data_IF_573050266449
#
_entry.id   IF_573050266449
#
_cell.length_a   1.000
_cell.length_b   1.000
_cell.length_c   1.000
_cell.angle_alpha   90.00
_cell.angle_beta   90.00
_cell.angle_gamma   90.00
#
_symmetry.space_group_name_H-M   'P 1'
#
loop_
_entity.id
_entity.type
_entity.pdbx_description
1 polymer ?
#
# COMPACT_ATOMS: atom_id res chain seq x y z
N UNK A 1 -17.85 1.72 -19.31
CA UNK A 1 -17.33 2.73 -20.21
C UNK A 1 -18.06 3.97 -18.93
N UNK A 2 -16.85 4.35 -18.64
CA UNK A 2 -17.53 6.02 -17.47
C UNK A 2 -17.08 6.64 -18.38
N UNK A 3 -18.13 7.92 -18.08
CA UNK A 3 -18.02 8.90 -19.00
C UNK A 3 -17.23 9.62 -18.64
N UNK A 4 -16.72 10.84 -19.82
CA UNK A 4 -15.53 10.62 -19.63
C UNK A 4 -15.27 12.43 -18.85
N UNK A 5 -15.74 12.70 -17.99
CA UNK A 5 -16.10 14.09 -17.52
C UNK A 5 -15.41 14.52 -16.09
N UNK A 6 -14.61 13.25 -15.61
CA UNK A 6 -14.55 13.61 -14.33
C UNK A 6 -12.78 13.14 -14.00
N UNK A 7 -12.06 12.93 -14.93
CA UNK A 7 -10.67 11.99 -14.60
C UNK A 7 -9.64 12.98 -13.87
N UNK A 8 -9.64 12.77 -12.71
CA UNK A 8 -8.78 14.13 -11.95
C UNK A 8 -7.39 14.05 -13.01
N UNK A 9 -7.01 15.18 -13.44
CA UNK A 9 -5.91 15.51 -14.03
C UNK A 9 -4.39 16.36 -13.49
N UNK A 10 -4.70 16.92 -12.12
CA UNK A 10 -3.87 17.10 -11.25
C UNK A 10 -3.95 16.62 -9.70
N UNK A 11 -2.44 16.51 -9.33
CA UNK A 11 -2.62 16.39 -7.77
C UNK A 11 -2.25 17.76 -6.97
N UNK A 12 -2.96 18.90 -6.13
CA UNK A 12 -2.78 19.70 -6.05
C UNK A 12 -1.70 19.54 -4.54
N UNK A 13 -0.70 21.01 -4.42
CA UNK A 13 -0.08 20.52 -3.30
C UNK A 13 -0.37 22.28 -2.44
N UNK A 14 -0.50 21.92 -1.23
CA UNK A 14 -1.70 22.37 -0.24
C UNK A 14 -0.72 23.73 -0.14
N UNK A 15 -1.04 24.83 0.43
CA UNK A 15 -0.39 25.52 1.30
C UNK A 15 -0.40 25.79 2.66
N UNK A 16 -0.99 25.10 3.22
CA UNK A 16 -1.79 25.31 4.50
C UNK A 16 -1.81 23.81 4.77
N UNK A 17 -1.23 23.51 6.15
CA UNK A 17 -2.09 21.87 6.71
C UNK A 17 -3.19 21.87 6.94
N UNK A 18 -4.12 21.17 6.58
CA UNK A 18 -5.81 21.03 5.98
C UNK A 18 -6.03 20.08 7.83
N UNK A 19 -7.40 21.30 8.22
CA UNK A 19 -8.21 20.35 9.31
C UNK A 19 -8.22 19.22 8.75
N UNK A 20 -8.68 18.24 9.90
CA UNK A 20 -9.61 17.08 9.55
C UNK A 20 -10.75 17.35 9.01
N UNK A 21 -11.58 17.95 9.07
CA UNK A 21 -12.94 18.35 8.25
C UNK A 21 -12.55 18.32 7.03
N UNK A 22 -11.59 19.46 6.72
CA UNK A 22 -11.28 19.65 5.16
C UNK A 22 -10.59 18.46 4.34
N UNK A 23 -9.52 17.69 5.20
CA UNK A 23 -9.04 16.39 4.44
C UNK A 23 -10.11 15.61 4.05
N UNK A 24 -10.82 15.11 4.72
CA UNK A 24 -11.95 14.19 5.26
C UNK A 24 -12.99 14.68 3.75
N UNK A 25 -13.44 16.05 3.49
CA UNK A 25 -14.23 16.34 2.77
C UNK A 25 -13.58 16.37 1.14
N UNK A 26 -12.75 16.76 1.13
CA UNK A 26 -12.14 17.56 0.22
C UNK A 26 -11.05 16.17 -0.74
N UNK A 27 -10.31 15.44 -0.25
CA UNK A 27 -9.45 14.91 -0.14
C UNK A 27 -9.84 12.60 0.18
N UNK A 28 -10.00 12.81 1.54
CA UNK A 28 -10.35 11.19 2.20
C UNK A 28 -11.43 10.91 0.95
N UNK A 29 -12.90 11.26 1.45
CA UNK A 29 -14.17 10.75 0.65
C UNK A 29 -14.16 11.08 -1.07
N UNK A 30 -13.37 12.31 -1.59
CA UNK A 30 -13.07 12.22 -2.63
C UNK A 30 -12.61 11.34 -3.57
N UNK A 31 -11.86 10.74 -2.70
CA UNK A 31 -10.72 9.78 -3.10
C UNK A 31 -9.72 10.62 -4.12
N UNK A 32 -9.58 11.37 -3.69
CA UNK A 32 -8.18 12.65 -4.54
C UNK A 32 -6.85 12.79 -3.77
N UNK A 33 -5.56 12.17 -4.13
CA UNK A 33 -4.28 12.82 -4.01
C UNK A 33 -3.92 14.13 -3.74
N UNK A 34 -3.63 14.41 -2.77
CA UNK A 34 -2.40 15.70 -2.66
C UNK A 34 -1.18 15.88 -1.92
N UNK A 35 -0.44 16.75 -2.15
CA UNK A 35 0.54 16.93 -1.63
C UNK A 35 0.56 18.16 -0.40
N UNK A 36 0.89 17.51 0.80
CA UNK A 36 0.57 18.57 2.17
C UNK A 36 1.90 19.00 2.61
N UNK A 37 1.85 20.16 3.30
CA UNK A 37 3.55 21.25 3.12
C UNK A 37 4.07 20.48 3.83
N UNK A 38 5.02 21.01 4.21
CA UNK A 38 6.39 20.70 5.25
C UNK A 38 5.65 20.93 6.68
N UNK A 39 4.82 21.63 6.59
CA UNK A 39 4.57 22.18 7.96
C UNK A 39 4.00 21.50 8.88
N UNK A 40 3.32 20.45 8.41
CA UNK A 40 2.53 19.00 8.93
C UNK A 40 3.45 18.35 9.44
N UNK A 41 4.69 18.30 9.27
CA UNK A 41 6.08 17.24 9.79
C UNK A 41 6.95 18.01 10.48
N UNK A 42 6.98 19.37 10.60
CA UNK A 42 7.91 19.89 11.07
C UNK A 42 8.30 19.57 12.38
N UNK A 43 7.52 19.06 13.39
CA UNK A 43 8.27 19.01 14.64
C UNK A 43 8.54 17.77 14.79
N UNK A 44 8.54 17.04 13.70
CA UNK A 44 9.15 15.37 14.02
C UNK A 44 10.28 15.17 14.29
N UNK A 45 10.99 14.37 15.34
CA UNK A 45 12.32 13.91 15.34
C UNK A 45 13.30 13.77 14.42
N UNK A 46 12.76 13.33 13.32
CA UNK A 46 12.60 12.60 12.26
C UNK A 46 13.34 13.29 11.71
N UNK A 47 12.82 14.71 11.05
CA UNK A 47 13.38 16.12 10.41
C UNK A 47 14.40 16.45 10.74
N UNK A 48 14.77 16.27 12.02
CA UNK A 48 16.58 16.49 12.16
C UNK A 48 17.12 15.59 11.77
N UNK A 49 17.19 14.50 11.22
CA UNK A 49 18.03 13.59 10.25
C UNK A 49 18.53 14.42 9.45
N UNK A 50 17.80 15.25 8.75
CA UNK A 50 18.47 16.05 7.70
C UNK A 50 19.26 17.26 8.27
N UNK A 51 19.48 17.78 8.86
CA UNK A 51 19.74 19.01 9.78
C UNK A 51 21.57 18.72 9.74
N UNK A 52 21.86 17.53 10.00
CA UNK A 52 23.08 17.38 10.79
C UNK A 52 24.39 17.99 9.42
N UNK A 53 24.05 18.40 8.57
CA UNK A 53 24.66 18.81 7.52
C UNK A 53 25.10 20.69 7.75
N UNK A 54 24.37 21.34 7.65
CA UNK A 54 24.44 22.74 7.62
C UNK A 54 24.96 23.55 9.03
N UNK A 55 26.35 22.99 9.39
CA UNK A 55 27.59 23.97 9.56
C UNK A 55 28.25 24.44 7.80
N UNK A 56 27.69 25.49 7.78
CA UNK A 56 28.27 26.23 6.81
C UNK A 56 29.53 26.78 6.93
N UNK A 57 30.73 25.52 6.12
CA UNK A 57 31.96 26.45 5.92
C UNK A 57 31.57 27.27 4.33
N UNK A 58 31.49 28.82 4.97
CA UNK A 58 31.47 29.58 3.33
C UNK A 58 32.46 29.31 2.99
N UNK A 59 32.71 28.33 1.40
CA UNK A 59 33.70 28.06 0.47
C UNK A 59 33.00 27.83 -0.75
N UNK A 60 32.33 28.57 -1.92
CA UNK A 60 33.01 28.56 -2.68
C UNK A 60 31.99 27.48 -3.70
N UNK A 61 30.62 28.29 -4.64
CA UNK A 61 30.00 27.54 -5.63
C UNK A 61 31.10 26.43 -7.11
N UNK A 62 30.90 25.46 -6.38
CA UNK A 62 31.06 23.92 -7.46
C UNK A 62 29.36 23.16 -7.85
N UNK A 63 28.80 23.63 -8.50
CA UNK A 63 27.86 22.46 -8.72
C UNK A 63 28.39 21.30 -9.52
N UNK A 64 29.20 20.10 -8.91
CA UNK A 64 28.96 18.44 -8.71
C UNK A 64 28.85 18.21 -7.32
N UNK A 65 27.90 17.58 -7.44
CA UNK A 65 27.33 16.93 -6.01
C UNK A 65 28.15 15.60 -6.66
N UNK A 66 29.34 15.49 -5.62
CA UNK A 66 30.09 14.23 -5.36
C UNK A 66 28.85 13.15 -4.99
N UNK A 67 28.76 12.07 -5.62
CA UNK A 67 27.91 10.92 -5.28
C UNK A 67 27.78 9.90 -3.96
N UNK A 68 28.47 10.96 -3.27
CA UNK A 68 28.53 10.24 -1.76
C UNK A 68 26.73 10.27 -1.08
N UNK A 69 26.76 8.98 -0.38
CA UNK A 69 25.76 8.82 0.54
C UNK A 69 25.25 10.13 1.65
N UNK A 70 24.49 10.34 1.67
CA UNK A 70 23.35 11.65 2.41
C UNK A 70 23.90 11.21 3.86
N UNK A 71 24.46 12.06 4.44
CA UNK A 71 24.87 11.63 6.18
C UNK A 71 23.48 12.06 7.11
N UNK A 72 22.20 12.05 6.70
CA UNK A 72 21.00 11.25 7.39
C UNK A 72 21.22 9.94 7.36
N UNK A 73 21.79 8.75 6.54
CA UNK A 73 21.86 7.87 6.14
C UNK A 73 22.65 7.08 7.54
N UNK A 74 24.47 7.99 8.23
CA UNK A 74 24.66 7.82 9.25
C UNK A 74 23.75 7.87 10.67
N UNK A 75 23.15 8.98 10.27
CA UNK A 75 22.03 9.16 11.49
C UNK A 75 21.25 7.99 11.74
N UNK A 76 20.55 7.30 10.63
CA UNK A 76 19.67 6.27 10.60
C UNK A 76 20.48 5.05 11.06
N UNK A 77 21.92 5.09 10.82
CA UNK A 77 22.39 4.01 10.74
C UNK A 77 23.17 4.09 12.69
N UNK A 78 23.58 5.07 12.89
CA UNK A 78 24.12 5.31 14.22
C UNK A 78 22.75 5.44 14.91
N UNK A 79 21.67 5.06 15.06
CA UNK A 79 20.25 5.59 15.71
C UNK A 79 19.60 3.81 15.83
N UNK A 80 19.91 3.20 15.07
CA UNK A 80 18.86 2.33 14.79
C UNK A 80 19.89 0.64 13.94
N UNK A 81 21.16 1.01 13.93
CA UNK A 81 22.01 0.22 13.21
C UNK A 81 21.96 -1.40 13.48
N UNK A 82 21.59 -2.00 14.39
CA UNK A 82 21.34 -2.67 14.80
C UNK A 82 19.61 -3.56 14.93
N UNK A 83 19.06 -2.64 14.79
CA UNK A 83 17.42 -3.28 13.72
C UNK A 83 17.82 -3.91 12.47
N UNK A 84 16.94 -4.81 12.21
CA UNK A 84 16.92 -5.93 10.87
C UNK A 84 16.05 -4.75 9.88
N UNK A 85 16.43 -5.41 8.79
CA UNK A 85 15.93 -4.63 7.35
C UNK A 85 15.89 -5.47 6.45
N UNK A 86 15.16 -4.91 5.32
CA UNK A 86 15.21 -6.10 3.90
C UNK A 86 15.61 -5.10 3.39
N UNK A 87 16.51 -5.45 2.51
CA UNK A 87 17.63 -4.70 1.35
C UNK A 87 17.67 -4.96 -0.08
N UNK A 88 17.33 -4.11 -1.09
CA UNK A 88 17.63 -4.70 -2.06
C UNK A 88 19.13 -4.31 -2.75
N UNK A 89 19.28 -5.71 -3.34
CA UNK A 89 20.79 -5.66 -3.08
C UNK A 89 21.06 -4.96 -5.02
N UNK A 90 22.11 -4.51 -5.81
CA UNK A 90 22.48 -4.04 -6.60
C UNK A 90 22.92 -5.42 -7.44
N UNK A 91 22.33 -5.43 -8.45
CA UNK A 91 22.84 -7.12 -9.32
C UNK A 91 24.18 -6.92 -9.74
N UNK A 92 25.07 -7.85 -9.50
CA UNK A 92 26.25 -8.07 -9.60
C UNK A 92 26.38 -8.84 -11.48
N UNK A 93 25.20 -9.18 -12.84
CA UNK A 93 25.49 -9.11 -13.43
C UNK A 93 24.68 -8.89 -14.28
N UNK A 94 25.24 -7.94 -15.64
CA UNK A 94 24.36 -7.03 -17.21
C UNK A 94 23.51 -7.98 -17.96
N UNK A 95 23.55 -9.07 -17.81
CA UNK A 95 23.05 -9.84 -18.68
C UNK A 95 21.50 -10.77 -18.85
N UNK A 96 21.63 -11.85 -17.64
CA UNK A 96 20.53 -12.61 -17.60
C UNK A 96 19.24 -12.06 -16.67
N UNK A 97 19.43 -10.61 -15.93
CA UNK A 97 18.23 -10.12 -15.08
C UNK A 97 17.11 -8.94 -15.79
N UNK A 98 17.26 -9.12 -17.19
CA UNK A 98 16.32 -8.15 -18.02
C UNK A 98 14.73 -8.75 -17.59
N UNK A 99 14.68 -9.95 -17.97
CA UNK A 99 13.66 -10.46 -17.97
C UNK A 99 12.54 -10.17 -16.82
N UNK A 100 13.58 -11.13 -15.02
CA UNK A 100 13.05 -10.55 -13.75
C UNK A 100 12.73 -9.35 -13.44
N UNK A 101 13.48 -8.62 -13.86
CA UNK A 101 13.30 -7.15 -13.38
C UNK A 101 11.49 -6.58 -14.48
N UNK A 102 11.32 -7.14 -15.47
CA UNK A 102 9.98 -7.23 -15.60
C UNK A 102 9.14 -7.71 -15.34
N UNK A 103 9.09 -8.39 -14.71
CA UNK A 103 8.30 -9.06 -13.56
C UNK A 103 8.19 -8.86 -12.01
N UNK A 104 8.71 -7.36 -11.88
CA UNK A 104 9.28 -6.76 -10.20
C UNK A 104 9.87 -7.49 -9.42
N UNK A 105 10.10 -8.72 -9.99
CA UNK A 105 11.16 -9.03 -8.62
C UNK A 105 12.55 -8.32 -8.38
N UNK A 106 12.35 -7.73 -7.33
CA UNK A 106 13.83 -7.47 -6.41
C UNK A 106 13.74 -8.19 -5.43
N UNK A 107 15.34 -8.88 -5.63
CA UNK A 107 15.94 -9.42 -4.88
C UNK A 107 16.22 -8.75 -3.51
N UNK A 108 15.82 -8.83 -2.48
CA UNK A 108 16.10 -8.75 -1.00
C UNK A 108 16.48 -9.70 -0.09
N UNK A 109 17.67 -9.17 0.27
CA UNK A 109 17.98 -9.88 2.00
C UNK A 109 17.81 -9.21 3.59
N UNK A 110 17.52 -10.09 4.10
CA UNK A 110 17.69 -9.49 6.06
C UNK A 110 18.63 -8.84 6.26
N UNK A 111 19.25 -7.87 6.45
CA UNK A 111 20.23 -7.80 7.51
C UNK A 111 20.19 -6.88 8.28
N UNK A 112 21.27 -6.30 9.19
CA UNK A 112 21.20 -5.55 10.29
C UNK A 112 21.34 -3.70 9.03
N UNK A 113 20.50 -2.62 9.72
CA UNK A 113 20.71 -1.34 8.77
C UNK A 113 21.94 -0.84 9.19
N UNK A 114 23.06 -0.69 9.74
CA UNK A 114 23.91 -0.75 9.84
C UNK A 114 25.16 -1.15 8.61
N UNK A 115 25.21 -2.68 7.73
CA UNK A 115 25.18 -2.84 6.98
C UNK A 115 24.82 -2.43 5.75
N UNK A 116 23.46 -2.25 6.05
CA UNK A 116 22.75 -1.83 4.74
C UNK A 116 23.17 -0.79 4.07
N UNK A 117 23.78 0.01 5.06
CA UNK A 117 24.00 1.58 4.95
C UNK A 117 25.54 1.66 4.33
N UNK A 118 26.61 0.67 4.79
CA UNK A 118 27.76 0.50 4.25
C UNK A 118 27.55 -0.15 2.52
N UNK A 119 26.42 -1.14 2.58
CA UNK A 119 26.37 -1.77 1.04
C UNK A 119 25.67 -0.36 -0.05
N UNK A 120 24.83 0.16 0.53
CA UNK A 120 24.11 1.63 0.15
C UNK A 120 25.41 2.31 -0.46
N UNK A 121 26.29 2.61 0.73
CA UNK A 121 27.42 3.44 0.36
C UNK A 121 28.42 2.52 -0.58
N UNK A 122 28.68 1.43 -0.70
CA UNK A 122 29.97 0.99 -1.71
C UNK A 122 29.19 0.39 -2.43
N UNK A 123 27.77 0.78 -2.99
CA UNK A 123 27.18 0.60 -4.76
C UNK A 123 26.82 -1.25 -4.50
N UNK A 124 26.92 -1.73 -3.05
CA UNK A 124 26.33 -3.03 -2.98
C UNK A 124 24.64 -3.43 -3.18
N UNK A 125 24.10 -2.42 -2.41
CA UNK A 125 22.59 -1.98 -2.09
C UNK A 125 22.16 -1.01 -2.65
N UNK A 126 21.10 -0.75 -3.42
CA UNK A 126 20.16 0.47 -4.07
C UNK A 126 19.06 0.86 -2.94
N UNK A 127 18.78 0.06 -1.69
CA UNK A 127 17.43 0.57 -1.10
C UNK A 127 17.02 -0.27 -0.38
N UNK A 128 16.90 0.16 1.38
CA UNK A 128 16.00 -0.40 2.12
C UNK A 128 14.78 0.19 1.86
N UNK A 129 13.93 -0.94 2.00
CA UNK A 129 12.71 -0.84 1.34
C UNK A 129 11.54 -1.98 2.75
N UNK A 130 10.36 -1.40 2.88
CA UNK A 130 9.51 -2.33 3.73
C UNK A 130 10.97 -2.26 4.93
N UNK A 131 11.09 -1.35 5.42
CA UNK A 131 11.80 -1.90 6.88
C UNK A 131 10.67 -1.26 8.35
N UNK A 132 10.46 -1.96 8.76
CA UNK A 132 9.53 -1.88 10.43
C UNK A 132 10.16 -1.45 10.97
N UNK A 133 10.55 0.20 11.21
CA UNK A 133 11.28 0.66 12.27
C UNK A 133 10.66 0.64 13.27
N UNK A 134 9.40 0.82 13.20
CA UNK A 134 8.40 1.49 14.20
C UNK A 134 7.77 0.25 15.05
N UNK A 135 7.31 -0.61 14.26
CA UNK A 135 7.39 -2.30 15.08
C UNK A 135 8.79 -2.56 15.86
N UNK A 136 10.18 -2.50 15.37
CA UNK A 136 10.89 -2.84 15.90
C UNK A 136 11.47 -2.00 17.19
N UNK A 137 11.20 -0.70 17.33
CA UNK A 137 11.62 0.51 17.75
C UNK A 137 10.64 0.03 19.47
N UNK A 138 9.47 -0.33 19.15
CA UNK A 138 8.49 -0.24 20.63
C UNK A 138 8.63 -1.46 21.21
N UNK A 139 8.50 -2.89 20.13
CA UNK A 139 9.07 -4.07 20.68
C UNK A 139 10.69 -3.51 21.69
N UNK A 140 11.28 -3.46 21.23
CA UNK A 140 12.67 -2.74 22.17
C UNK A 140 12.03 -1.60 23.28
N UNK A 141 11.35 -1.20 23.35
CA UNK A 141 10.39 -0.68 24.67
C UNK A 141 10.14 1.00 24.75
N UNK A 142 11.17 1.69 23.27
CA UNK A 142 10.84 2.61 22.98
C UNK A 142 9.66 3.21 22.49
N UNK A 143 9.73 4.31 22.23
CA UNK A 143 7.84 5.53 21.60
C UNK A 143 8.03 5.68 20.42
N UNK A 144 7.29 5.47 19.74
CA UNK A 144 7.19 5.93 18.47
C UNK A 144 7.82 7.31 18.40
N UNK A 145 7.32 8.32 19.19
CA UNK A 145 7.34 9.53 19.16
C UNK A 145 8.69 9.82 19.43
N UNK A 146 9.69 8.80 19.55
CA UNK A 146 11.06 9.61 19.26
C UNK A 146 10.91 9.69 18.26
N UNK A 147 10.82 8.91 16.94
CA UNK A 147 10.78 9.44 15.37
C UNK A 147 9.95 10.20 14.79
N UNK A 148 8.32 10.03 15.04
CA UNK A 148 7.63 10.79 14.61
C UNK A 148 6.05 10.60 14.85
N UNK A 149 5.29 11.19 15.13
CA UNK A 149 3.95 11.38 15.42
C UNK A 149 2.89 11.08 14.45
N UNK A 150 1.68 9.94 14.41
CA UNK A 150 1.05 9.84 13.26
C UNK A 150 -0.07 11.51 12.79
N UNK A 151 0.29 12.03 11.64
CA UNK A 151 -0.44 13.49 11.54
C UNK A 151 -2.09 13.30 12.27
N UNK A 152 -2.73 14.08 12.81
CA UNK A 152 -3.84 14.36 13.24
C UNK A 152 -4.91 13.81 12.18
N UNK A 153 -4.48 13.66 10.69
CA UNK A 153 -5.39 14.16 9.71
C UNK A 153 -5.51 12.53 9.40
N UNK A 154 -4.63 11.62 9.73
CA UNK A 154 -4.26 10.62 9.28
C UNK A 154 -4.82 9.51 11.07
N UNK A 155 -4.81 10.00 11.68
CA UNK A 155 -5.50 9.26 13.24
C UNK A 155 -6.67 7.84 13.00
N UNK A 156 -7.18 8.07 12.27
CA UNK A 156 -8.71 7.33 12.08
C UNK A 156 -7.65 6.46 11.19
N UNK A 157 -7.20 5.39 11.80
CA UNK A 157 -6.33 4.27 10.93
C UNK A 157 -6.56 2.82 12.00
N UNK A 158 -7.64 2.32 10.90
CA UNK A 158 -7.96 0.69 12.10
C UNK A 158 -7.52 -0.26 11.97
N UNK A 159 -6.28 -0.05 10.58
CA UNK A 159 -5.07 -1.15 10.10
C UNK A 159 -4.03 -1.34 11.62
N UNK A 160 -3.77 -0.18 11.75
CA UNK A 160 -2.77 -0.21 12.90
C UNK A 160 -3.36 0.23 14.44
N UNK A 161 -4.77 -0.37 14.55
CA UNK A 161 -4.95 -0.02 15.91
C UNK A 161 -4.84 -1.74 16.41
N UNK A 162 -3.96 -2.21 16.43
CA UNK A 162 -3.77 -3.84 16.81
C UNK A 162 -3.14 -3.57 17.92
N UNK A 163 -2.85 -4.45 18.50
CA UNK A 163 -1.88 -5.19 20.01
C UNK A 163 -0.62 -5.05 19.36
N UNK A 164 0.40 -4.66 20.19
CA UNK A 164 1.82 -4.59 20.22
C UNK A 164 2.30 -6.01 19.85
N UNK A 165 2.88 -5.74 18.25
CA UNK A 165 3.83 -7.07 17.80
C UNK A 165 3.22 -7.67 16.62
N UNK A 166 1.86 -7.14 16.17
CA UNK A 166 1.31 -7.49 14.47
C UNK A 166 2.18 -6.45 13.71
N UNK A 167 2.15 -7.00 12.57
CA UNK A 167 2.58 -6.63 11.38
C UNK A 167 1.82 -4.76 11.01
N UNK A 168 2.98 -3.51 11.95
CA UNK A 168 2.97 -2.71 11.62
C UNK A 168 2.78 -2.13 10.19
N UNK A 169 1.84 -1.49 9.57
CA UNK A 169 1.49 -1.08 7.81
C UNK A 169 2.33 0.70 7.41
N UNK A 170 3.91 0.43 8.27
CA UNK A 170 4.40 1.44 8.82
C UNK A 170 5.93 1.24 8.22
N UNK A 171 6.04 2.11 7.32
CA UNK A 171 7.42 1.62 6.65
C UNK A 171 8.54 2.39 6.31
N UNK A 172 9.85 2.61 6.52
CA UNK A 172 11.09 3.73 6.99
C UNK A 172 11.89 2.77 5.17
N UNK A 173 11.47 3.86 4.09
CA UNK A 173 11.84 3.34 3.37
C UNK A 173 13.95 4.53 2.79
N UNK A 174 14.70 3.86 2.83
CA UNK A 174 15.81 4.84 2.68
C UNK A 174 16.86 4.30 1.33
N UNK A 175 16.88 4.92 0.12
CA UNK A 175 17.02 4.64 -0.99
C UNK A 175 18.20 5.87 -1.61
N UNK A 176 19.12 5.20 -2.62
CA UNK A 176 20.00 5.58 -3.09
C UNK A 176 19.34 6.93 -4.31
N UNK A 177 19.89 7.53 -4.93
CA UNK A 177 19.61 8.01 -6.24
C UNK A 177 19.00 7.16 -7.26
N UNK A 178 17.66 7.43 -7.89
CA UNK A 178 17.51 6.07 -9.05
C UNK A 178 16.94 4.96 -9.09
N UNK A 179 17.12 4.74 -6.99
CA UNK A 179 16.01 3.16 -6.61
C UNK A 179 14.88 4.03 -6.71
N UNK A 180 13.92 2.97 -6.11
CA UNK A 180 12.19 3.56 -6.49
C UNK A 180 11.44 2.07 -6.31
N UNK A 181 10.36 2.63 -6.12
CA UNK A 181 9.04 1.38 -6.68
C UNK A 181 8.27 1.28 -7.87
N UNK A 182 8.24 0.27 -8.47
CA UNK A 182 7.42 -0.16 -9.81
C UNK A 182 6.30 0.05 -9.54
N UNK A 183 5.48 0.61 -10.65
CA UNK A 183 4.14 0.75 -10.28
C UNK A 183 2.99 -0.42 -10.15
N UNK A 184 2.58 0.01 -9.15
CA UNK A 184 1.68 -0.91 -8.19
C UNK A 184 0.02 -0.18 -7.54
N UNK A 185 -0.13 -1.09 -6.98
CA UNK A 185 -1.22 0.10 -5.70
C UNK A 185 -1.16 -0.69 -4.42
N UNK A 186 -1.56 -0.05 -3.59
CA UNK A 186 -1.72 -0.52 -2.00
C UNK A 186 -2.60 -1.22 -1.56
N UNK A 187 -2.99 -2.13 -2.09
CA UNK A 187 -4.33 -3.02 -1.44
C UNK A 187 -5.45 -2.71 -1.33
N UNK A 188 -5.91 -1.95 -2.19
CA UNK A 188 -7.00 -0.89 -1.34
C UNK A 188 -7.04 -0.25 -0.17
N UNK A 189 -5.75 -0.35 0.55
CA UNK A 189 -5.58 0.72 1.77
C UNK A 189 -5.43 2.38 1.47
N UNK A 190 -5.47 3.12 1.68
CA UNK A 190 -4.90 4.41 1.66
C UNK A 190 -3.59 4.60 2.16
N UNK A 191 -2.37 5.64 1.59
CA UNK A 191 -1.26 5.03 2.41
C UNK A 191 -0.81 6.90 2.17
N UNK A 192 0.17 7.86 3.08
CA UNK A 192 0.96 8.71 2.84
C UNK A 192 2.43 8.55 3.04
N UNK A 193 3.04 9.23 2.73
CA UNK A 193 4.24 9.07 2.43
C UNK A 193 5.00 10.74 2.90
N UNK A 194 5.84 10.76 3.60
CA UNK A 194 6.26 11.95 4.25
C UNK A 194 7.92 11.95 3.81
N UNK A 195 8.59 12.65 2.79
CA UNK A 195 9.80 12.49 2.01
C UNK A 195 10.79 13.56 3.59
N UNK A 196 11.75 12.44 4.08
CA UNK A 196 12.12 13.27 5.50
C UNK A 196 13.55 13.76 4.71
N UNK A 197 14.30 13.08 3.48
CA UNK A 197 15.14 13.64 3.06
C UNK A 197 15.10 13.59 1.27
N UNK A 198 16.03 14.27 0.46
CA UNK A 198 15.68 14.48 -1.08
C UNK A 198 14.92 14.47 -1.89
N UNK A 199 14.29 14.09 -3.11
CA UNK A 199 13.68 13.90 -3.82
C UNK A 199 13.06 13.33 -4.94
N UNK A 200 11.85 12.96 -4.82
CA UNK A 200 10.81 11.73 -5.39
C UNK A 200 10.09 12.28 -6.42
N UNK A 201 9.97 11.68 -7.07
CA UNK A 201 9.26 11.59 -8.95
C UNK A 201 7.89 10.36 -8.72
N UNK A 202 6.86 11.03 -8.37
CA UNK A 202 6.01 9.81 -8.86
C UNK A 202 5.17 10.17 -9.91
N UNK A 203 4.43 8.72 -10.24
CA UNK A 203 3.16 8.68 -11.51
C UNK A 203 2.40 8.31 -10.99
N UNK A 204 1.25 8.44 -11.10
CA UNK A 204 0.00 8.30 -10.67
C UNK A 204 -1.08 7.98 -11.27
N UNK A 205 -1.70 6.88 -11.88
CA UNK A 205 -2.75 6.44 -12.46
C UNK A 205 -4.37 6.33 -11.76
N UNK A 206 -5.10 7.04 -12.25
CA UNK A 206 -6.66 7.28 -11.44
C UNK A 206 -7.19 5.90 -11.98
N UNK A 207 -8.03 5.21 -10.72
CA UNK A 207 -8.77 4.01 -11.03
C UNK A 207 -9.65 3.87 -12.12
N UNK A 208 -10.22 4.65 -12.51
CA UNK A 208 -10.96 4.39 -13.94
C UNK A 208 -9.99 3.63 -15.08
N UNK A 209 -8.97 4.23 -14.90
CA UNK A 209 -7.84 3.92 -16.44
C UNK A 209 -7.05 2.90 -16.01
N UNK A 210 -7.47 1.96 -15.07
CA UNK A 210 -6.76 0.58 -14.33
C UNK A 210 -6.37 -0.29 -15.86
N UNK A 211 -7.84 -0.81 -16.59
CA UNK A 211 -8.07 -1.74 -17.25
C UNK A 211 -7.08 -1.36 -18.47
N UNK A 212 -5.93 -0.18 -18.91
CA UNK A 212 -5.30 0.37 -19.78
C UNK A 212 -4.06 -0.26 -19.08
N UNK A 213 -3.90 -0.37 -18.26
CA UNK A 213 -2.47 -0.75 -17.33
C UNK A 213 -2.17 -2.38 -17.50
N UNK A 214 -3.06 -2.77 -17.77
CA UNK A 214 -3.06 -4.38 -18.01
C UNK A 214 -2.80 -5.02 -19.05
N UNK A 215 -1.91 -5.73 -18.94
CA UNK A 215 -1.47 -6.53 -20.35
C UNK A 215 -2.58 -7.21 -21.21
N UNK A 216 -3.41 -7.74 -20.59
CA UNK A 216 -4.93 -8.02 -21.47
C UNK A 216 -5.96 -6.95 -20.79
N UNK A 217 -6.58 -6.09 -21.16
CA UNK A 217 -7.63 -5.08 -20.49
C UNK A 217 -8.77 -5.56 -20.21
N UNK A 218 -9.17 -6.61 -20.63
CA UNK A 218 -10.09 -7.42 -20.50
C UNK A 218 -10.73 -8.15 -19.68
N UNK A 219 -9.19 -8.52 -18.72
CA UNK A 219 -8.86 -9.79 -18.09
C UNK A 219 -8.48 -9.41 -16.70
N UNK A 220 -9.08 -9.14 -15.61
CA UNK A 220 -9.47 -8.36 -14.57
C UNK A 220 -8.09 -8.95 -13.87
N UNK A 221 -7.75 -10.07 -13.66
CA UNK A 221 -6.20 -10.73 -13.05
C UNK A 221 -5.22 -10.65 -13.91
N UNK A 222 -5.29 -9.89 -15.28
CA UNK A 222 -4.17 -10.00 -16.27
C UNK A 222 -2.75 -8.99 -15.15
N UNK A 223 -2.02 -9.36 -15.29
CA UNK A 223 -0.97 -8.56 -15.22
C UNK A 223 -0.53 -7.44 -15.62
N UNK A 224 -0.29 -6.50 -14.69
CA UNK A 224 -0.47 -4.99 -14.60
C UNK A 224 1.11 -4.54 -15.34
N UNK A 225 0.98 -3.09 -15.61
CA UNK A 225 2.53 -2.67 -16.29
C UNK A 225 3.54 -2.22 -14.62
N UNK A 226 4.68 -2.80 -14.89
CA UNK A 226 5.37 -2.69 -13.64
C UNK A 226 6.36 -1.69 -13.70
N UNK A 227 6.68 -0.91 -14.77
CA UNK A 227 7.27 0.34 -15.53
C UNK A 227 6.44 0.87 -16.48
N UNK A 228 6.24 2.59 -15.96
CA UNK A 228 5.91 3.29 -16.97
C UNK A 228 6.55 3.69 -17.88
N UNK A 229 8.07 3.69 -17.25
CA UNK A 229 9.37 4.23 -18.59
C UNK A 229 10.01 3.16 -19.71
N UNK A 230 9.67 1.99 -18.82
CA UNK A 230 9.51 0.32 -20.09
C UNK A 230 8.36 0.08 -20.64
N UNK A 231 7.35 0.76 -20.85
CA UNK A 231 6.09 0.88 -21.53
C UNK A 231 6.39 1.88 -22.64
N UNK A 232 6.42 2.97 -22.03
CA UNK A 232 6.73 4.12 -22.79
C UNK A 232 7.74 3.72 -23.99
N UNK A 233 8.84 3.27 -23.54
CA UNK A 233 9.71 2.93 -24.83
C UNK A 233 9.16 1.78 -25.81
N UNK A 234 8.32 0.54 -25.23
CA UNK A 234 8.18 -0.18 -25.75
C UNK A 234 6.94 0.28 -26.77
N UNK A 235 6.00 1.58 -26.28
CA UNK A 235 5.11 2.04 -27.27
C UNK A 235 6.18 2.78 -28.44
N UNK A 236 6.88 3.77 -28.07
CA UNK A 236 7.82 3.95 -29.10
C UNK A 236 8.02 3.02 -29.87
N UNK A 237 8.49 2.14 -29.70
CA UNK A 237 9.01 0.96 -30.78
C UNK A 237 8.12 0.12 -31.49
N UNK A 238 6.61 0.77 -31.07
CA UNK A 238 5.52 -0.02 -31.40
C UNK A 238 5.34 -1.38 -30.91
N UNK A 239 5.77 -2.33 -29.80
CA UNK A 239 5.96 -3.39 -29.38
C UNK A 239 4.64 -3.91 -28.88
N UNK A 240 3.74 -2.46 -28.51
CA UNK A 240 2.47 -2.69 -27.60
C UNK A 240 1.44 -3.20 -28.78
N UNK A 241 0.27 -3.62 -28.38
CA UNK A 241 -0.66 -4.48 -28.72
C UNK A 241 -1.10 -5.47 -28.93
N UNK A 242 -2.67 -6.37 -29.15
CA UNK A 242 -3.19 -7.53 -28.83
C UNK A 242 -1.57 -8.66 -29.54
N UNK A 243 -1.64 -9.86 -27.94
CA UNK A 243 -0.28 -10.66 -28.02
C UNK A 243 -0.89 -11.90 -28.99
N UNK A 244 -2.15 -11.27 -30.12
CA UNK A 244 -2.15 -12.31 -31.05
C UNK A 244 -1.67 -11.88 -32.38
N UNK A 245 -1.34 -10.79 -32.06
CA UNK A 245 -0.28 -10.34 -33.33
C UNK A 245 1.15 -10.24 -33.36
N UNK A 246 1.39 -10.95 -32.60
CA UNK A 246 2.66 -11.19 -32.17
C UNK A 246 3.36 -9.68 -31.51
N UNK A 247 2.55 -9.13 -30.48
CA UNK A 247 3.02 -8.08 -29.87
C UNK A 247 2.93 -8.36 -28.02
N UNK A 248 3.52 -7.18 -27.62
CA UNK A 248 3.43 -7.76 -25.76
C UNK A 248 1.99 -8.25 -25.26
N UNK A 249 1.18 -7.23 -25.62
CA UNK A 249 -0.04 -6.78 -24.83
C UNK A 249 0.39 -5.44 -24.76
N UNK A 250 -1.09 -4.89 -23.62
CA UNK A 250 -0.95 -3.54 -23.13
C UNK A 250 -1.78 -2.72 -24.04
N UNK A 251 -2.25 -3.35 -25.10
CA UNK A 251 -2.86 -2.11 -26.34
C UNK A 251 -3.56 -1.11 -25.80
N UNK A 252 -4.03 -1.38 -24.95
CA UNK A 252 -4.73 0.34 -24.09
C UNK A 252 -4.04 1.01 -23.16
N UNK A 253 -2.48 1.05 -23.57
CA UNK A 253 -1.67 1.35 -22.46
C UNK A 253 -1.68 3.29 -22.99
N UNK A 254 -1.71 3.75 -24.30
CA UNK A 254 -1.78 4.75 -24.77
C UNK A 254 -2.99 5.66 -24.22
N UNK A 255 -4.29 4.91 -24.24
CA UNK A 255 -4.82 5.49 -23.36
C UNK A 255 -4.75 5.52 -21.70
N UNK A 256 -4.10 4.79 -21.14
CA UNK A 256 -4.45 5.11 -19.81
C UNK A 256 -3.23 5.98 -19.52
N UNK A 257 -1.69 6.37 -20.16
CA UNK A 257 -0.46 7.53 -20.02
C UNK A 257 -1.20 8.49 -20.20
N UNK A 258 -2.61 8.78 -21.20
CA UNK A 258 -3.23 10.10 -20.99
C UNK A 258 -3.70 10.37 -19.50
N UNK A 259 -3.60 9.70 -19.08
CA UNK A 259 -4.40 10.28 -17.37
C UNK A 259 -3.02 9.78 -16.54
N UNK A 260 -1.92 9.93 -16.68
CA UNK A 260 -0.96 9.61 -16.31
C UNK A 260 -0.67 11.09 -15.48
N UNK A 261 -0.32 11.01 -14.04
CA UNK A 261 -0.03 12.87 -13.20
C UNK A 261 1.25 12.37 -13.12
N UNK A 262 2.27 13.32 -13.36
CA UNK A 262 3.64 13.28 -12.84
C UNK A 262 3.86 14.14 -11.95
N UNK A 263 4.34 14.00 -10.70
CA UNK A 263 5.11 15.01 -9.67
C UNK A 263 5.87 14.58 -9.28
N UNK A 264 6.47 15.83 -8.36
CA UNK A 264 7.72 15.80 -7.60
C UNK A 264 7.59 16.16 -6.04
N UNK A 265 7.58 14.99 -5.40
CA UNK A 265 7.93 15.60 -3.82
C UNK A 265 9.18 16.25 -3.25
N UNK A 266 8.97 17.55 -2.51
CA UNK A 266 10.08 17.86 -2.14
C UNK A 266 10.77 17.01 -0.42
N UNK A 267 11.54 17.74 0.00
CA UNK A 267 12.23 17.24 1.71
C UNK A 267 10.90 18.00 2.21
N UNK A 268 10.75 17.43 3.61
CA UNK A 268 9.73 17.38 4.06
C UNK A 268 8.27 17.75 3.75
N UNK A 269 7.75 17.46 2.37
CA UNK A 269 6.20 16.65 1.81
C UNK A 269 5.74 15.55 2.39
N UNK A 270 4.45 15.42 2.36
CA UNK A 270 3.86 14.26 2.77
C UNK A 270 2.64 14.27 1.59
N UNK A 271 2.70 13.17 0.78
CA UNK A 271 1.84 12.83 0.00
C UNK A 271 1.12 11.89 -0.24
N UNK A 272 -0.54 11.91 0.38
CA UNK A 272 -1.67 11.67 0.19
C UNK A 272 -1.89 10.36 -0.77
N UNK A 273 -2.15 9.45 -1.15
CA UNK A 273 -2.11 8.33 -1.59
C UNK A 273 -3.79 7.89 -1.70
N UNK A 274 -4.63 7.76 -2.32
CA UNK A 274 -6.09 7.55 -1.97
C UNK A 274 -5.72 5.74 -2.70
N UNK A 275 -7.18 5.68 -2.26
CA UNK A 275 -7.28 3.82 -2.81
C UNK A 275 -7.43 3.44 -3.57
N UNK A 276 -6.81 2.32 -4.57
CA UNK A 276 -6.84 1.90 -5.58
C UNK A 276 -5.85 2.72 -6.60
N UNK A 277 -5.37 3.80 -6.72
CA UNK A 277 -4.30 4.45 -7.44
C UNK A 277 -3.58 4.17 -7.32
N UNK A 278 -3.08 3.50 -8.77
CA UNK A 278 -1.55 3.16 -9.22
C UNK A 278 -0.62 3.97 -9.14
N UNK A 279 0.51 3.47 -8.57
CA UNK A 279 1.35 5.13 -8.67
C UNK A 279 2.80 3.93 -8.84
N UNK A 280 3.88 4.90 -9.38
CA UNK A 280 4.95 4.32 -9.31
C UNK A 280 6.30 5.50 -9.06
N UNK A 281 7.23 5.41 -8.17
CA UNK A 281 7.99 5.96 -7.18
C UNK A 281 9.51 6.09 -7.37
N UNK A 282 10.04 6.77 -8.28
CA UNK A 282 11.63 6.91 -8.59
C UNK A 282 12.44 8.27 -7.28
N UNK A 283 13.41 7.64 -6.60
CA UNK A 283 14.40 8.31 -5.92
C UNK A 283 14.79 9.08 -7.02
N UNK A 284 14.94 10.51 -6.90
CA UNK A 284 15.92 11.42 -8.06
C UNK A 284 16.82 11.48 -7.31
N UNK A 285 16.69 11.59 -5.92
CA UNK A 285 18.49 12.00 -5.04
C UNK A 285 18.15 10.90 -4.09
N UNK A 286 19.73 10.74 -2.96
CA UNK A 286 19.06 9.84 -1.93
C UNK A 286 18.07 10.43 -1.21
N UNK A 287 17.58 9.44 -0.91
CA UNK A 287 15.82 9.92 0.02
C UNK A 287 15.51 9.16 1.24
N UNK A 288 15.01 9.65 2.26
CA UNK A 288 14.36 8.82 3.51
C UNK A 288 13.15 9.55 3.29
N UNK A 289 12.19 8.32 3.35
CA UNK A 289 10.68 8.43 3.54
C UNK A 289 10.63 7.58 4.83
N UNK A 290 8.87 8.36 5.60
CA UNK A 290 8.67 7.32 6.40
C UNK A 290 6.85 7.40 5.51
N UNK A 291 6.34 5.82 5.88
CA UNK A 291 5.05 6.32 5.29
C UNK A 291 3.98 4.80 5.97
N UNK A 292 2.96 4.90 5.32
CA UNK A 292 1.65 4.15 6.40
C UNK A 292 0.90 4.00 5.61
N UNK A 293 0.15 2.75 5.34
CA UNK A 293 -0.73 2.20 4.79
C UNK A 293 -1.71 2.24 6.17
N UNK A 294 -3.17 2.44 5.89
CA UNK A 294 -4.17 2.45 6.48
C UNK A 294 -5.71 2.26 5.95
N UNK A 295 -6.59 1.60 6.50
CA UNK A 295 -7.99 1.46 6.50
C UNK A 295 -8.64 2.35 7.21
N UNK A 296 -9.72 2.75 6.67
CA UNK A 296 -10.95 3.04 7.36
C UNK A 296 -12.19 3.06 7.11
N UNK A 297 -13.52 3.78 7.72
CA UNK A 297 -14.88 3.33 7.09
C UNK A 297 -14.95 4.35 5.71
N UNK A 298 -14.04 5.11 5.44
CA UNK A 298 -14.38 5.33 4.20
C UNK A 298 -13.76 4.60 3.38
N UNK A 299 -13.08 3.64 3.08
CA UNK A 299 -12.31 3.13 1.94
C UNK A 299 -13.12 1.58 2.21
N UNK A 300 -13.67 1.46 3.50
CA UNK A 300 -14.34 0.18 4.03
C UNK A 300 -14.60 -1.08 3.29
N UNK A 301 -15.35 -0.49 2.49
CA UNK A 301 -16.14 -0.93 0.86
C UNK A 301 -15.28 -1.13 0.01
N UNK A 302 -14.34 -0.55 -0.62
CA UNK A 302 -13.27 -0.64 -1.45
C UNK A 302 -12.51 -2.18 -1.32
N UNK A 303 -12.17 -2.38 0.00
CA UNK A 303 -11.45 -2.91 0.92
C UNK A 303 -12.67 -4.77 1.28
N UNK A 304 -13.50 -4.32 1.50
CA UNK A 304 -14.54 -5.22 0.92
C UNK A 304 -14.72 -6.16 -0.07
N UNK A 305 -14.90 -5.13 -1.11
CA UNK A 305 -15.06 -5.62 -2.85
C UNK A 305 -14.00 -6.25 -3.24
N UNK A 306 -12.76 -5.47 -2.89
CA UNK A 306 -11.32 -6.47 -3.43
C UNK A 306 -11.11 -7.68 -2.88
N UNK A 307 -11.44 -7.97 -1.23
CA UNK A 307 -11.72 -9.33 -0.63
C UNK A 307 -12.64 -10.03 -1.32
N UNK A 308 -13.72 -9.83 -1.67
CA UNK A 308 -14.70 -10.87 -2.70
C UNK A 308 -13.73 -10.60 -4.11
N UNK A 309 -13.38 -10.18 -4.62
CA UNK A 309 -12.70 -10.17 -5.93
C UNK A 309 -11.11 -11.01 -5.50
N UNK A 310 -10.61 -11.59 -4.50
CA UNK A 310 -9.49 -12.27 -4.39
C UNK A 310 -10.23 -13.80 -4.25
N UNK A 311 -11.42 -13.81 -2.99
CA UNK A 311 -12.05 -14.76 -2.70
C UNK A 311 -12.44 -15.68 -4.23
N UNK A 312 -13.43 -15.21 -5.49
CA UNK A 312 -13.40 -15.37 -6.75
C UNK A 312 -12.85 -16.08 -7.83
N UNK A 313 -11.50 -15.27 -7.44
CA UNK A 313 -10.30 -15.30 -8.61
C UNK A 313 -9.90 -17.19 -7.85
N UNK A 314 -9.57 -16.70 -6.57
CA UNK A 314 -9.26 -17.96 -5.65
C UNK A 314 -9.88 -19.34 -6.29
N UNK A 315 -11.80 -19.13 -5.95
CA UNK A 315 -12.15 -20.29 -6.88
C UNK A 315 -12.03 -20.57 -7.77
N UNK A 316 -12.02 -19.78 -8.76
CA UNK A 316 -11.75 -20.04 -10.16
C UNK A 316 -10.08 -20.81 -10.19
N UNK A 317 -9.17 -20.50 -10.01
CA UNK A 317 -8.15 -21.04 -9.83
C UNK A 317 -7.98 -22.29 -8.99
N UNK A 318 -8.88 -22.99 -8.04
CA UNK A 318 -8.87 -23.75 -7.77
C UNK A 318 -10.34 -24.55 -7.69
N UNK A 319 -10.76 -24.71 -9.17
CA UNK A 319 -11.74 -25.71 -9.72
C UNK A 319 -11.41 -27.24 -9.54
N UNK A 320 -10.42 -27.32 -9.65
CA UNK A 320 -9.88 -29.05 -9.71
C UNK A 320 -9.93 -29.56 -8.05
N UNK A 321 -9.70 -28.62 -6.92
CA UNK A 321 -9.96 -28.58 -6.01
C UNK A 321 -11.25 -29.19 -5.31
N UNK A 322 -12.12 -28.13 -5.93
CA UNK A 322 -13.54 -28.29 -5.77
C UNK A 322 -14.08 -29.51 -6.07
N UNK A 323 -13.86 -29.90 -7.59
CA UNK A 323 -14.04 -31.35 -8.03
C UNK A 323 -13.72 -32.76 -7.12
N UNK A 324 -12.53 -32.28 -6.51
CA UNK A 324 -12.30 -33.68 -5.68
C UNK A 324 -13.09 -33.29 -4.44
N UNK A 325 -13.22 -32.37 -3.97
CA UNK A 325 -13.72 -32.24 -2.44
C UNK A 325 -15.52 -32.89 -2.69
N UNK A 326 -16.08 -32.40 -3.67
CA UNK A 326 -17.60 -32.97 -4.43
C UNK A 326 -17.63 -34.20 -4.29
N UNK A 327 -16.48 -35.22 -5.35
CA UNK A 327 -16.85 -36.38 -5.29
C UNK A 327 -16.39 -37.04 -3.94
N UNK A 328 -15.51 -37.06 -3.44
CA UNK A 328 -15.02 -37.44 -2.20
C UNK A 328 -16.28 -37.05 -1.19
N UNK A 329 -17.25 -36.22 -0.85
CA UNK A 329 -18.54 -36.19 0.16
C UNK A 329 -19.50 -37.02 -0.51
N UNK A 330 -19.46 -37.85 -1.96
CA UNK A 330 -19.99 -38.51 -2.20
C UNK A 330 -19.98 -40.06 -1.83
N UNK A 331 -19.06 -40.03 -1.12
CA UNK A 331 -18.44 -41.48 -0.86
C UNK A 331 -18.00 -41.42 1.07
N UNK A 332 -18.36 -40.33 1.63
CA UNK A 332 -18.07 -40.09 2.54
C UNK A 332 -18.86 -39.19 3.76
N UNK A 333 -20.81 -39.29 4.15
CA UNK A 333 -21.13 -37.92 4.35
C UNK A 333 -21.09 -37.43 6.01
N UNK A 334 -19.75 -37.73 6.29
CA UNK A 334 -19.71 -36.96 7.58
C UNK A 334 -18.94 -35.52 7.57
N UNK A 335 -18.33 -34.56 6.01
CA UNK A 335 -18.12 -33.56 6.36
C UNK A 335 -18.50 -32.71 5.10
N UNK A 336 -19.63 -31.81 5.02
CA UNK A 336 -19.95 -30.81 3.98
C UNK A 336 -18.60 -30.42 2.88
N UNK A 337 -18.36 -31.18 1.69
CA UNK A 337 -17.53 -30.52 1.16
C UNK A 337 -17.99 -29.29 0.58
N UNK A 338 -18.50 -28.44 1.01
CA UNK A 338 -18.74 -26.84 1.22
C UNK A 338 -17.61 -26.16 2.08
N UNK A 339 -17.77 -27.03 3.24
CA UNK A 339 -17.27 -26.15 4.48
C UNK A 339 -15.51 -26.53 3.77
N UNK A 340 -15.61 -27.85 3.58
CA UNK A 340 -13.83 -27.91 3.54
C UNK A 340 -13.38 -26.87 1.74
N UNK A 341 -14.01 -26.71 1.34
CA UNK A 341 -13.83 -25.82 0.50
C UNK A 341 -13.58 -24.54 0.45
N UNK A 342 -14.31 -24.10 1.28
CA UNK A 342 -14.40 -22.47 1.85
C UNK A 342 -13.25 -22.46 2.69
N UNK A 343 -12.75 -23.72 3.19
CA UNK A 343 -11.52 -23.53 4.23
C UNK A 343 -10.54 -23.54 2.99
N UNK A 344 -10.20 -24.25 2.39
CA UNK A 344 -9.44 -24.05 1.40
C UNK A 344 -9.08 -22.56 0.55
N UNK A 345 -10.28 -22.22 -0.07
CA UNK A 345 -10.24 -21.00 -0.71
C UNK A 345 -9.88 -19.60 0.27
N UNK A 346 -10.34 -19.64 1.41
CA UNK A 346 -10.11 -18.74 2.43
C UNK A 346 -8.35 -18.57 3.33
N UNK A 347 -8.00 -19.51 3.18
CA UNK A 347 -6.57 -20.26 3.44
C UNK A 347 -5.54 -19.40 2.41
N UNK A 348 -6.14 -20.02 0.97
CA UNK A 348 -5.09 -19.76 0.22
C UNK A 348 -4.99 -17.98 0.38
N UNK A 349 -6.34 -17.09 -0.26
CA UNK A 349 -6.19 -15.69 -0.39
C UNK A 349 -5.58 -15.56 1.38
N UNK A 350 -5.96 -15.83 2.36
CA UNK A 350 -5.05 -15.40 3.24
C UNK A 350 -3.78 -15.65 3.07
N UNK A 351 -2.98 -16.79 2.57
CA UNK A 351 -1.59 -16.80 2.41
C UNK A 351 -1.43 -15.78 1.39
N UNK A 352 -2.27 -15.31 0.49
CA UNK A 352 -1.64 -14.86 -1.10
C UNK A 352 -1.87 -13.16 -0.59
N UNK A 353 -2.65 -12.99 0.53
CA UNK A 353 -2.86 -10.87 0.75
C UNK A 353 -2.95 -10.94 2.00
N UNK A 354 -2.23 -12.17 3.08
CA UNK A 354 -1.82 -12.09 4.47
C UNK A 354 -3.45 -11.90 5.35
N UNK A 355 -4.18 -11.51 4.73
CA UNK A 355 -5.17 -11.69 5.90
C UNK A 355 -6.65 -12.29 4.69
N UNK A 356 -7.96 -12.54 5.23
CA UNK A 356 -9.09 -12.77 4.66
C UNK A 356 -10.42 -12.55 5.42
N UNK A 357 -11.75 -12.74 5.40
CA UNK A 357 -12.56 -12.00 6.62
C UNK A 357 -12.08 -12.46 7.98
N UNK A 358 -11.30 -13.30 8.26
CA UNK A 358 -11.13 -13.15 9.81
C UNK A 358 -10.87 -12.16 10.50
N UNK A 359 -9.46 -11.24 9.78
CA UNK A 359 -9.02 -10.25 9.67
C UNK A 359 -9.72 -9.15 8.90
N UNK A 360 -10.50 -9.10 8.30
CA UNK A 360 -11.13 -7.58 8.25
C UNK A 360 -12.77 -7.66 9.21
N UNK A 361 -13.10 -8.69 9.38
CA UNK A 361 -14.31 -8.34 10.79
C UNK A 361 -13.28 -8.23 12.08
N UNK A 362 -12.33 -8.85 12.18
CA UNK A 362 -11.00 -8.31 13.57
C UNK A 362 -11.00 -6.97 13.95
N UNK A 363 -10.67 -6.30 12.34
CA UNK A 363 -10.05 -4.90 12.38
C UNK A 363 -11.47 -4.15 12.96
N UNK A 364 -12.53 -3.99 11.58
CA UNK A 364 -13.97 -3.55 11.95
C UNK A 364 -13.90 -3.54 13.30
N UNK A 365 -14.43 -4.55 14.13
CA UNK A 365 -14.65 -4.93 15.70
C UNK A 365 -13.88 -4.03 16.58
N UNK A 366 -12.19 -3.92 16.13
CA UNK A 366 -11.20 -3.09 17.14
C UNK A 366 -11.56 -1.95 17.22
N UNK A 367 -12.05 -1.02 15.84
CA UNK A 367 -12.05 0.07 15.90
C UNK A 367 -13.22 0.68 16.30
N UNK A 368 -14.65 -0.05 16.16
CA UNK A 368 -15.49 0.10 16.43
C UNK A 368 -15.66 -0.19 18.77
N UNK A 369 -15.01 -0.98 19.12
CA UNK A 369 -14.43 -1.10 21.02
C UNK A 369 -13.61 -0.02 20.77
N UNK A 370 -12.64 0.29 20.23
CA UNK A 370 -11.68 0.96 20.78
C UNK A 370 -11.27 2.21 19.62
N UNK A 371 -12.32 2.91 19.41
CA UNK A 371 -12.09 3.96 18.29
C UNK A 371 -10.48 4.47 18.04
N UNK A 372 -9.68 4.70 17.43
CA UNK A 372 -7.94 4.72 17.06
C UNK A 372 -7.86 6.67 17.42
N UNK A 373 -8.94 6.92 17.27
CA UNK A 373 -8.81 8.74 16.63
C UNK A 373 -9.62 9.11 17.97
N UNK A 374 -9.35 10.40 18.02
CA UNK A 374 -10.87 11.20 18.37
C UNK A 374 -12.18 11.83 17.74
N UNK A 375 -13.18 11.66 18.62
CA UNK A 375 -14.56 11.91 18.00
C UNK A 375 -14.62 12.92 16.65
N UNK A 376 -13.61 14.22 16.98
CA UNK A 376 -13.53 14.98 15.93
C UNK A 376 -12.21 14.64 15.06
N UNK A 377 -12.00 13.46 15.03
CA UNK A 377 -10.56 13.21 13.82
C UNK A 377 -10.88 11.89 13.63
N UNK A 378 -12.32 11.72 12.85
CA UNK A 378 -13.13 10.63 12.47
C UNK A 378 -13.99 10.85 12.13
N UNK A 379 -14.40 10.38 11.32
CA UNK A 379 -16.35 10.02 10.39
C UNK A 379 -17.27 10.07 12.03
N UNK A 380 -18.52 10.83 11.71
CA UNK A 380 -19.20 10.59 13.09
C UNK A 380 -20.22 8.84 13.19
N UNK A 381 -20.26 8.45 14.20
CA UNK A 381 -20.47 7.09 14.49
C UNK A 381 -21.32 6.80 13.58
N UNK A 382 -22.67 7.54 13.32
CA UNK A 382 -23.68 7.24 12.62
C UNK A 382 -23.56 7.32 10.89
N UNK A 383 -22.10 7.93 10.09
CA UNK A 383 -21.72 7.36 9.01
C UNK A 383 -21.33 5.70 9.14
N UNK A 384 -20.02 5.87 10.55
CA UNK A 384 -18.92 4.98 10.29
C UNK A 384 -20.28 3.64 10.58
N UNK A 385 -21.20 3.53 11.14
CA UNK A 385 -21.81 2.45 11.61
C UNK A 385 -23.21 1.88 10.45
N UNK A 386 -23.06 3.10 9.17
CA UNK A 386 -24.05 2.72 8.63
C UNK A 386 -23.33 2.32 7.01
N UNK A 387 -22.05 2.48 6.75
CA UNK A 387 -21.23 1.95 6.02
C UNK A 387 -20.77 0.00 6.24
N UNK A 388 -20.47 0.16 7.94
CA UNK A 388 -20.42 -1.54 8.44
C UNK A 388 -21.56 -2.21 8.28
N UNK A 389 -22.65 -1.49 8.30
CA UNK A 389 -24.32 -2.38 8.02
C UNK A 389 -24.14 -3.08 6.55
N UNK A 390 -23.87 -1.85 5.30
CA UNK A 390 -24.07 -2.11 4.56
C UNK A 390 -22.58 -3.46 4.02
N UNK A 391 -21.58 -3.16 4.87
CA UNK A 391 -20.41 -4.55 4.58
C UNK A 391 -21.14 -5.76 5.10
N UNK A 392 -22.11 -5.38 6.43
CA UNK A 392 -22.70 -7.01 7.29
C UNK A 392 -24.01 -7.41 5.98
N UNK A 393 -24.45 -6.55 5.51
CA UNK A 393 -25.77 -6.99 4.50
C UNK A 393 -25.02 -7.37 3.01
N UNK A 394 -24.25 -7.52 2.47
CA UNK A 394 -23.63 -7.68 1.72
C UNK A 394 -22.43 -8.85 1.75
N UNK A 395 -22.10 -9.20 3.32
CA UNK A 395 -21.72 -10.58 4.05
C UNK A 395 -22.88 -11.54 3.82
N UNK A 396 -23.55 -11.43 4.34
CA UNK A 396 -24.50 -12.04 5.03
C UNK A 396 -25.36 -12.57 3.45
N UNK A 397 -25.56 -12.12 2.28
CA UNK A 397 -25.80 -12.36 1.04
C UNK A 397 -24.51 -13.48 0.31
N UNK A 398 -23.40 -13.26 1.01
CA UNK A 398 -22.47 -14.34 0.19
C UNK A 398 -22.49 -15.85 0.25
N UNK A 399 -22.62 -16.67 -0.07
CA UNK A 399 -22.74 -18.34 -0.12
C UNK A 399 -21.51 -18.74 0.78
N UNK A 400 -20.27 -18.28 1.08
CA UNK A 400 -19.21 -18.91 2.02
C UNK A 400 -19.81 -18.38 3.06
N UNK A 401 -20.35 -17.66 3.83
CA UNK A 401 -20.47 -17.04 4.83
C UNK A 401 -20.99 -18.00 6.05
N UNK A 402 -22.09 -18.86 5.48
CA UNK A 402 -22.85 -20.20 6.14
C UNK A 402 -21.35 -21.36 6.08
N UNK A 403 -20.40 -21.37 5.83
CA UNK A 403 -19.62 -22.22 6.08
C UNK A 403 -18.05 -21.98 6.14
N UNK A 404 -18.47 -20.25 7.27
CA UNK A 404 -16.66 -19.64 7.71
C UNK A 404 -16.39 -20.30 9.37
N UNK A 405 -15.50 -19.79 9.67
CA UNK A 405 -15.47 -19.87 11.29
C UNK A 405 -16.50 -19.59 11.75
N UNK A 406 -16.64 -20.05 12.78
CA UNK A 406 -17.29 -19.61 14.37
C UNK A 406 -17.00 -17.93 14.62
N UNK A 407 -15.92 -18.05 14.64
CA UNK A 407 -15.57 -16.69 15.41
C UNK A 407 -15.77 -15.72 14.56
N UNK A 408 -15.58 -15.50 12.79
CA UNK A 408 -15.83 -14.44 12.02
C UNK A 408 -17.19 -14.60 12.19
N UNK A 409 -18.32 -15.48 12.18
CA UNK A 409 -19.81 -14.70 12.50
C UNK A 409 -19.68 -14.20 13.61
N UNK A 410 -19.48 -14.51 15.05
CA UNK A 410 -19.32 -13.68 15.99
C UNK A 410 -18.74 -12.39 16.04
N UNK A 411 -17.74 -12.24 15.33
CA UNK A 411 -17.19 -10.81 15.19
C UNK A 411 -17.84 -9.91 14.35
N UNK A 412 -18.45 -10.62 12.80
CA UNK A 412 -19.27 -9.69 12.25
C UNK A 412 -21.02 -9.57 12.99
N UNK A 413 -21.57 -10.55 13.99
CA UNK A 413 -22.39 -10.62 14.84
C UNK A 413 -22.10 -8.93 15.94
N UNK A 414 -20.98 -9.05 16.42
CA UNK A 414 -20.82 -8.12 17.69
C UNK A 414 -20.65 -7.07 17.08
N UNK A 415 -20.48 -6.81 15.41
CA UNK A 415 -20.05 -5.29 14.69
C UNK A 415 -21.28 -4.85 14.67
N UNK A 416 -22.14 -5.67 14.36
CA UNK A 416 -23.98 -5.27 14.28
C UNK A 416 -24.60 -4.93 15.21
N UNK A 417 -24.23 -5.24 16.36
CA UNK A 417 -25.15 -4.11 17.13
C UNK A 417 -24.61 -2.93 17.91
N UNK A 418 -23.05 -2.57 17.40
CA UNK A 418 -22.89 -1.04 16.89
C UNK A 418 -23.60 -0.01 15.75
N UNK A 419 -23.85 -1.30 14.84
CA UNK A 419 -25.02 -0.75 14.00
C UNK A 419 -26.50 -0.31 14.02
N UNK A 420 -26.80 -0.52 15.23
CA UNK A 420 -28.17 -0.77 15.78
C UNK A 420 -29.32 -2.32 14.71
N UNK A 421 -28.53 -3.83 14.23
CA UNK A 421 -28.98 -4.52 13.84
C UNK A 421 -28.85 -5.99 14.33
N UNK A 422 -28.95 -6.67 13.98
CA UNK A 422 -28.98 -8.37 14.39
C UNK A 422 -28.64 -8.42 12.74
N UNK A 423 -27.41 -9.15 12.89
CA UNK A 423 -26.95 -10.07 11.91
C UNK A 423 -27.99 -11.47 11.83
N UNK A 424 -28.54 -11.87 10.64
CA UNK A 424 -28.22 -13.29 10.60
C UNK A 424 -27.95 -13.65 8.89
N UNK A 425 -27.92 -14.53 8.78
CA UNK A 425 -27.18 -15.44 7.72
C UNK A 425 -28.29 -15.50 6.68
N UNK A 426 -28.43 -14.99 5.12
CA UNK A 426 -29.45 -15.73 4.84
C UNK A 426 -29.20 -16.40 4.06
N UNK A 427 -30.28 -17.71 4.71
CA UNK A 427 -30.35 -18.77 3.96
C UNK A 427 -30.76 -19.46 2.31
#
# INVERSE_FOLDING_TARGET
MCEEGNIISDIPRLDHVPSYEEFLNDYLKANRPCILPAALVAHWPARRWADVGEQSSTAGFSDEPTGELSRAFDVLASKFGDYTTPVVLSGTGAADKEEEKAYGHEEREEMKLEEAVKLLRSGGASYVKDFHLVQQLEQRGAKREEVYTTPCIFADDWTNNIEIGEDDFRFCYAGVKGSGTSLHRDDTSYSWSTNIIGRKRWRFFPPQVISGLRRFPQVVTSQTASSVSQLDGAAALGQLGPVRDGKMGYEDWQWARKYCIEIEQEDGETIFVPSNWYHEVLNLEHCISLNHNWINSNNLLSVFHSLCGAIEATKEALVDVRDLLQSADQTNRTVSWKKAWYEQVIGVVEMDQGWAWPGFWRMIRRALEHPPAESHLRPPDAEVHAIVANCLNLFASREETSFLASQVIEDAAYCARFAGQTFAINN
#
